data_IF_476504647272
#
_entry.id   IF_476504647272
#
_cell.length_a   1.000
_cell.length_b   1.000
_cell.length_c   1.000
_cell.angle_alpha   90.00
_cell.angle_beta   90.00
_cell.angle_gamma   90.00
#
_symmetry.space_group_name_H-M   'P 1'
#
loop_
_entity.id
_entity.type
_entity.pdbx_description
1 polymer ?
#
# COMPACT_ATOMS: atom_id res chain seq x y z
N UNK A 1 27.96 -0.87 -3.90
CA UNK A 1 26.57 -0.49 -3.51
C UNK A 1 25.93 -1.87 -4.00
N UNK A 2 25.59 -2.83 -3.08
CA UNK A 2 24.62 -4.14 -3.76
C UNK A 2 23.49 -3.23 -3.37
N UNK A 3 22.29 -2.96 -4.87
CA UNK A 3 21.37 -3.24 -4.78
C UNK A 3 20.36 -3.78 -3.93
N UNK A 4 20.31 -4.20 -3.08
CA UNK A 4 19.37 -5.05 -2.32
C UNK A 4 18.07 -5.17 -2.90
N UNK A 5 17.38 -6.20 -3.14
CA UNK A 5 16.60 -6.50 -3.78
C UNK A 5 15.38 -6.48 -2.86
N UNK A 6 14.40 -6.17 -2.81
CA UNK A 6 13.38 -6.49 -2.30
C UNK A 6 12.57 -7.29 -2.62
N UNK A 7 12.58 -8.21 -1.79
CA UNK A 7 11.39 -9.61 -1.87
C UNK A 7 10.17 -8.98 -1.50
N UNK A 8 9.07 -9.64 -2.58
CA UNK A 8 7.65 -9.22 -2.25
C UNK A 8 7.22 -10.69 -1.74
N UNK A 9 7.07 -10.32 0.10
CA UNK A 9 6.07 -11.63 0.66
C UNK A 9 4.50 -12.12 0.02
N UNK A 10 3.76 -10.65 -0.15
CA UNK A 10 2.71 -11.26 0.46
C UNK A 10 2.01 -9.74 -0.56
N UNK A 11 0.82 -10.18 -1.67
CA UNK A 11 0.13 -8.70 -2.20
C UNK A 11 -1.29 -8.66 -2.04
N UNK A 12 -2.12 -8.11 -1.93
CA UNK A 12 -3.66 -8.11 -1.98
C UNK A 12 -3.95 -6.65 -2.72
N UNK A 13 -5.15 -6.59 -3.39
CA UNK A 13 -5.73 -5.31 -3.97
C UNK A 13 -7.25 -5.35 -3.90
N UNK A 14 -7.62 -4.03 -3.95
CA UNK A 14 -9.06 -3.65 -3.56
C UNK A 14 -9.01 -2.38 -5.00
N UNK A 15 -10.38 -2.40 -6.00
CA UNK A 15 -10.89 -1.60 -6.78
C UNK A 15 -11.94 -0.90 -6.32
N UNK A 16 -11.72 0.65 -6.28
CA UNK A 16 -13.48 1.20 -6.44
C UNK A 16 -12.87 2.21 -7.80
N UNK A 17 -13.71 1.80 -8.52
CA UNK A 17 -14.10 2.63 -9.57
C UNK A 17 -12.88 2.53 -10.59
N UNK A 18 -12.25 3.91 -10.36
CA UNK A 18 -11.03 4.34 -11.80
C UNK A 18 -9.59 3.80 -10.47
N UNK A 19 -9.83 3.76 -9.23
CA UNK A 19 -8.70 3.70 -8.80
C UNK A 19 -8.60 2.15 -7.88
N UNK A 20 -7.55 1.57 -8.22
CA UNK A 20 -6.92 0.68 -7.27
C UNK A 20 -5.61 0.85 -6.17
N UNK A 21 -5.96 -0.02 -4.88
CA UNK A 21 -5.06 -0.14 -4.15
C UNK A 21 -4.60 -1.05 -3.62
N UNK A 22 -3.46 -1.44 -3.81
CA UNK A 22 -2.54 -2.53 -3.30
C UNK A 22 -1.48 -2.39 -2.18
N UNK A 23 -1.90 -3.55 -1.45
CA UNK A 23 -1.18 -3.40 -0.59
C UNK A 23 -0.25 -5.07 -0.49
N UNK A 24 0.81 -4.69 -0.78
CA UNK A 24 2.11 -5.41 -0.91
C UNK A 24 3.48 -5.25 0.22
N UNK A 25 3.24 -6.73 0.81
CA UNK A 25 4.07 -6.64 1.77
C UNK A 25 5.59 -7.11 1.55
N UNK A 26 6.83 -6.44 2.03
CA UNK A 26 7.63 -6.55 0.97
C UNK A 26 8.63 -6.75 2.12
N UNK A 27 10.03 -7.49 1.93
CA UNK A 27 10.85 -7.73 2.83
C UNK A 27 12.81 -7.42 2.51
N UNK A 28 13.21 -6.56 2.93
CA UNK A 28 14.59 -5.96 2.54
C UNK A 28 15.54 -5.83 3.83
N UNK A 29 16.63 -6.99 3.70
CA UNK A 29 17.63 -7.08 4.89
C UNK A 29 16.80 -7.22 5.71
N UNK A 30 16.48 -8.37 6.11
CA UNK A 30 15.48 -9.23 6.83
C UNK A 30 14.41 -7.70 7.52
N UNK A 31 13.98 -6.86 7.15
CA UNK A 31 12.74 -5.59 7.94
C UNK A 31 12.10 -6.37 6.86
N UNK A 32 10.55 -6.12 7.45
CA UNK A 32 9.54 -6.18 6.64
C UNK A 32 8.94 -4.89 7.02
N UNK A 33 8.24 -4.50 5.68
CA UNK A 33 7.27 -3.26 5.22
C UNK A 33 5.92 -2.94 4.37
N UNK A 34 4.79 -2.71 4.79
CA UNK A 34 4.17 -2.70 4.22
C UNK A 34 4.22 -1.48 3.29
N UNK A 35 3.63 -1.93 1.42
CA UNK A 35 4.08 -0.49 0.90
C UNK A 35 2.34 -0.69 -0.01
N UNK A 36 1.94 0.61 0.58
CA UNK A 36 0.63 0.66 -0.23
C UNK A 36 0.84 1.48 -1.51
N UNK A 37 0.05 1.04 -2.64
CA UNK A 37 0.21 1.96 -3.30
C UNK A 37 -0.99 2.57 -4.27
N UNK A 38 -1.68 3.69 -4.51
CA UNK A 38 -3.35 3.87 -5.86
C UNK A 38 -2.73 3.89 -6.77
N UNK A 39 -3.14 3.19 -7.67
CA UNK A 39 -3.48 3.23 -9.11
C UNK A 39 -4.79 4.00 -9.34
N UNK A 40 -4.53 5.26 -10.17
CA UNK A 40 -5.42 5.88 -10.79
C UNK A 40 -5.67 5.57 -12.41
N UNK A 41 -5.99 5.26 -12.85
CA UNK A 41 -6.73 5.24 -14.23
C UNK A 41 -7.55 6.59 -14.63
N UNK A 42 -6.52 7.14 -15.40
CA UNK A 42 -6.68 8.17 -16.65
C UNK A 42 -7.66 8.59 -17.40
N UNK A 43 -7.85 7.36 -18.32
CA UNK A 43 -8.76 6.99 -19.24
C UNK A 43 -7.89 6.48 -20.54
N UNK A 44 -8.78 6.28 -21.35
CA UNK A 44 -7.68 5.15 -22.69
C UNK A 44 -6.85 6.40 -23.11
N UNK A 45 -6.11 6.01 -23.54
CA UNK A 45 -4.43 6.83 -24.06
C UNK A 45 -3.87 7.50 -23.19
N UNK A 46 -4.15 7.32 -21.86
CA UNK A 46 -3.55 8.07 -20.76
C UNK A 46 -2.89 6.93 -19.84
N UNK A 47 -1.70 7.75 -19.21
CA UNK A 47 -0.95 7.32 -18.40
C UNK A 47 -1.72 7.43 -16.86
N UNK A 48 -1.47 5.80 -16.30
CA UNK A 48 -2.06 6.13 -14.56
C UNK A 48 -1.10 6.71 -14.05
N UNK A 49 -2.03 7.16 -12.84
CA UNK A 49 -1.30 7.90 -11.96
C UNK A 49 -0.92 7.05 -10.69
N UNK A 50 -0.13 6.67 -10.57
CA UNK A 50 0.61 6.44 -9.07
C UNK A 50 1.17 7.36 -7.83
N UNK A 51 0.54 6.60 -6.44
CA UNK A 51 0.72 7.27 -4.94
C UNK A 51 1.16 6.35 -4.24
N UNK A 52 2.61 6.30 -3.91
CA UNK A 52 2.60 5.15 -2.93
C UNK A 52 3.48 5.73 -0.92
N UNK A 53 3.12 5.22 -0.39
CA UNK A 53 3.10 5.04 1.07
C UNK A 53 4.04 3.77 1.75
N UNK A 54 5.10 3.58 2.22
CA UNK A 54 5.47 2.77 3.26
C UNK A 54 5.00 2.71 4.79
N UNK A 55 4.67 1.67 5.14
CA UNK A 55 4.80 1.71 6.69
C UNK A 55 5.60 0.10 7.47
N UNK A 56 6.75 0.71 8.48
CA UNK A 56 6.78 -0.36 8.74
C UNK A 56 6.19 -1.13 9.88
N UNK A 57 6.46 -2.09 10.66
CA UNK A 57 5.17 -3.09 11.24
C UNK A 57 4.74 -2.34 12.63
N UNK A 58 5.47 -1.57 13.15
CA UNK A 58 5.42 -0.94 14.50
C UNK A 58 4.33 0.35 13.95
N UNK A 59 4.02 0.91 12.75
CA UNK A 59 3.59 1.85 12.73
C UNK A 59 2.29 1.65 11.69
N UNK A 60 2.26 0.10 10.81
CA UNK A 60 0.87 -0.39 11.18
C UNK A 60 0.05 -0.73 12.14
N UNK A 61 0.12 -1.00 13.39
CA UNK A 61 -0.75 -1.66 14.55
C UNK A 61 -1.14 0.16 14.94
N UNK A 62 -0.42 1.10 14.74
CA UNK A 62 -1.31 2.81 15.11
C UNK A 62 -2.07 2.99 13.84
N UNK A 63 -1.68 2.70 12.74
CA UNK A 63 -2.65 2.84 11.17
C UNK A 63 -3.85 2.24 11.67
N UNK A 64 -4.04 0.74 11.56
CA UNK A 64 -4.56 0.39 11.37
C UNK A 64 -5.94 0.64 12.90
N UNK A 65 -5.65 0.52 13.88
CA UNK A 65 -6.59 1.31 15.10
C UNK A 65 -7.22 2.49 14.86
N UNK A 66 -6.52 3.59 14.67
CA UNK A 66 -6.75 5.13 13.77
C UNK A 66 -8.03 4.82 12.94
N UNK A 67 -7.61 4.00 11.80
CA UNK A 67 -8.50 3.39 10.53
C UNK A 67 -9.58 3.09 11.58
N UNK A 68 -9.53 1.90 12.13
CA UNK A 68 -11.10 1.39 12.60
C UNK A 68 -11.76 2.14 13.19
N UNK A 69 -11.07 2.95 14.44
CA UNK A 69 -11.87 4.59 14.95
C UNK A 69 -12.38 4.99 14.18
N UNK A 70 -12.03 5.93 13.10
CA UNK A 70 -12.54 6.76 12.39
C UNK A 70 -13.49 6.32 11.29
N UNK A 71 -13.71 4.74 10.90
CA UNK A 71 -14.40 3.98 10.17
C UNK A 71 -15.79 4.00 11.22
N UNK A 72 -15.23 4.00 12.35
CA UNK A 72 -16.20 3.82 12.92
C UNK A 72 -17.70 5.05 13.23
N UNK A 73 -17.16 6.07 12.61
CA UNK A 73 -18.25 7.26 12.92
C UNK A 73 -19.05 7.28 11.29
N UNK A 74 -18.76 6.38 10.65
CA UNK A 74 -19.42 5.50 9.24
C UNK A 74 -20.13 5.11 9.09
N UNK A 75 -20.65 4.45 10.10
CA UNK A 75 -21.87 3.59 10.56
C UNK A 75 -23.05 3.97 11.74
#
# INVERSE_FOLDING_TARGET
MTNGKSNKINSSHVRFGRRTYFFDVNEKNDKKYLKITESKWMGEGKDRIYNSFVLFPEEVENFQKNLSEVAGYLT
#
